data_IF_267146853842
#
_entry.id   IF_267146853842
#
_cell.length_a   1.000
_cell.length_b   1.000
_cell.length_c   1.000
_cell.angle_alpha   90.00
_cell.angle_beta   90.00
_cell.angle_gamma   90.00
#
_symmetry.space_group_name_H-M   'P 1'
#
loop_
_entity.id
_entity.type
_entity.pdbx_description
1 polymer ?
#
# COMPACT_ATOMS: atom_id res chain seq x y z
N UNK A 1 2.22 -10.47 10.25
CA UNK A 1 0.95 -8.97 9.97
C UNK A 1 1.56 -7.95 9.47
N UNK A 2 0.66 -7.97 8.48
CA UNK A 2 1.64 -6.89 7.12
C UNK A 2 0.64 -5.74 7.10
N UNK A 3 1.01 -4.10 7.53
CA UNK A 3 0.06 -3.23 7.68
C UNK A 3 0.45 -2.56 6.31
N UNK A 4 -0.41 -2.24 4.90
CA UNK A 4 -0.28 -1.43 4.33
C UNK A 4 -1.62 -0.30 4.46
N UNK A 5 -0.42 1.12 3.87
CA UNK A 5 -0.63 2.61 3.39
C UNK A 5 -0.85 2.33 2.00
N UNK A 6 -2.14 3.12 1.18
CA UNK A 6 -1.88 3.76 -0.37
C UNK A 6 -2.06 4.96 -0.25
N UNK A 7 -1.40 5.85 -0.50
CA UNK A 7 -1.32 7.52 -1.07
C UNK A 7 -1.97 7.23 -2.31
N UNK A 8 -2.92 7.77 -2.30
CA UNK A 8 -3.91 8.53 -4.01
C UNK A 8 -4.08 9.75 -4.22
N UNK A 9 -3.63 10.26 -5.01
CA UNK A 9 -4.24 11.96 -5.39
C UNK A 9 -6.01 11.66 -4.77
N UNK A 10 -6.97 13.03 -4.44
CA UNK A 10 -7.97 12.77 -3.98
C UNK A 10 -9.01 12.64 -5.54
N UNK A 11 -9.74 12.32 -5.59
CA UNK A 11 -10.94 12.05 -6.99
C UNK A 11 -11.10 10.85 -7.56
N UNK A 12 -10.42 9.60 -7.09
CA UNK A 12 -11.06 8.27 -7.54
C UNK A 12 -12.59 8.10 -6.90
N UNK A 13 -13.42 7.31 -7.49
CA UNK A 13 -14.65 6.71 -7.24
C UNK A 13 -14.98 6.16 -5.82
N UNK A 14 -15.56 6.13 -4.49
CA UNK A 14 -15.44 5.00 -3.66
C UNK A 14 -15.23 3.49 -3.75
N UNK A 15 -16.01 3.19 -5.23
CA UNK A 15 -16.30 1.69 -5.20
C UNK A 15 -14.83 1.21 -5.99
N UNK A 16 -14.05 2.10 -6.43
CA UNK A 16 -12.64 2.13 -7.36
C UNK A 16 -11.32 1.75 -5.72
N UNK A 17 -12.24 2.68 -4.75
CA UNK A 17 -10.66 2.57 -3.85
C UNK A 17 -11.47 1.69 -2.73
N UNK A 18 -12.33 0.96 -2.54
CA UNK A 18 -13.27 0.22 -1.72
C UNK A 18 -12.30 -1.29 -2.56
N UNK A 19 -12.55 -1.43 -3.93
CA UNK A 19 -11.71 -2.46 -4.77
C UNK A 19 -10.54 -2.70 -4.03
N UNK A 20 -10.00 -1.30 -4.20
CA UNK A 20 -8.20 -1.73 -3.89
C UNK A 20 -8.13 -2.15 -2.92
N UNK A 21 -8.93 -1.34 -1.73
CA UNK A 21 -8.23 -1.88 -0.44
C UNK A 21 -8.67 -3.77 -0.33
N UNK A 22 -9.65 -4.08 -0.86
CA UNK A 22 -10.02 -5.41 -1.11
C UNK A 22 -9.09 -6.27 -1.62
N UNK A 23 -8.50 -5.62 -3.25
CA UNK A 23 -7.57 -6.89 -3.39
C UNK A 23 -6.03 -6.79 -3.42
N UNK A 24 -5.78 -5.17 -2.54
CA UNK A 24 -4.74 -5.19 -1.38
C UNK A 24 -4.21 -6.59 -0.47
N UNK A 25 -5.57 -6.40 0.33
CA UNK A 25 -6.05 -6.79 1.11
C UNK A 25 -5.25 -8.66 1.05
N UNK A 26 -6.55 -8.79 0.00
CA UNK A 26 -6.31 -10.21 -0.53
C UNK A 26 -4.70 -11.29 -1.18
N UNK A 27 -4.22 -10.15 -1.94
CA UNK A 27 -2.92 -10.26 -2.40
C UNK A 27 -1.69 -10.23 -0.50
N UNK A 28 -2.19 -9.65 0.28
CA UNK A 28 -0.74 -9.76 1.59
C UNK A 28 -1.81 -11.01 2.19
N UNK A 29 -2.98 -11.53 2.08
CA UNK A 29 -3.08 -12.44 2.79
C UNK A 29 -2.51 -13.86 1.88
N UNK A 30 -2.65 -13.69 0.72
CA UNK A 30 -2.04 -15.01 -0.29
C UNK A 30 -0.55 -15.13 0.14
N UNK A 31 0.41 -14.02 0.20
CA UNK A 31 1.53 -14.23 0.09
C UNK A 31 1.81 -14.28 1.36
N UNK A 32 1.43 -13.54 2.28
CA UNK A 32 2.23 -14.11 3.99
C UNK A 32 1.71 -14.58 4.48
N UNK A 33 0.38 -15.65 4.54
CA UNK A 33 -0.54 -16.16 5.19
C UNK A 33 -0.87 -15.53 6.49
N UNK A 34 -0.66 -14.20 6.99
CA UNK A 34 -0.90 -13.91 7.96
C UNK A 34 -1.88 -13.40 8.72
N UNK A 35 -2.08 -13.90 9.88
CA UNK A 35 -3.69 -13.92 10.56
C UNK A 35 -4.24 -12.81 10.62
N UNK A 36 -3.74 -11.91 10.50
CA UNK A 36 -3.94 -9.94 10.43
C UNK A 36 -3.29 -9.27 9.71
N UNK A 37 -3.99 -8.86 8.80
CA UNK A 37 -4.13 -7.86 8.07
C UNK A 37 -4.41 -6.49 7.90
N UNK A 38 -4.12 -5.23 7.55
CA UNK A 38 -4.86 -3.87 7.56
C UNK A 38 -4.23 -3.28 6.66
N UNK A 39 -5.18 -2.66 5.88
CA UNK A 39 -5.04 -1.66 4.58
C UNK A 39 -5.90 -0.76 4.93
N UNK A 40 -5.40 0.40 4.12
CA UNK A 40 -6.13 1.88 4.28
C UNK A 40 -5.65 2.92 3.05
N UNK A 41 -6.22 3.64 2.90
CA UNK A 41 -6.29 4.59 1.61
C UNK A 41 -5.80 6.03 1.99
N UNK A 42 -5.22 6.72 1.74
CA UNK A 42 -4.98 8.20 2.47
C UNK A 42 -5.16 9.41 0.84
N UNK A 43 -6.28 9.64 0.78
CA UNK A 43 -6.26 10.58 -0.18
C UNK A 43 -5.65 11.91 -0.10
N UNK A 44 -4.70 12.02 -0.76
CA UNK A 44 -4.02 13.65 -0.69
C UNK A 44 -5.05 14.84 -1.78
N UNK A 45 -4.94 15.86 -0.66
CA UNK A 45 -5.53 17.01 -1.93
C UNK A 45 -4.47 17.62 -3.23
N UNK A 46 -5.34 17.13 -4.11
CA UNK A 46 -4.45 17.47 -5.55
C UNK A 46 -3.57 19.28 -5.11
N UNK A 47 -3.98 19.94 -4.32
CA UNK A 47 -3.33 21.18 -3.87
C UNK A 47 -2.03 21.17 -3.15
N UNK A 48 -1.68 19.83 -2.38
CA UNK A 48 -1.26 19.42 -1.55
C UNK A 48 -0.04 18.66 -2.34
N UNK A 49 0.23 18.18 -3.37
CA UNK A 49 0.69 16.77 -4.05
C UNK A 49 0.96 17.18 -5.32
N UNK A 50 2.66 17.19 -5.75
CA UNK A 50 3.09 17.65 -7.18
C UNK A 50 3.81 16.93 -7.69
N UNK A 51 3.70 16.43 -9.30
CA UNK A 51 4.64 15.54 -9.52
C UNK A 51 5.50 16.03 -10.83
N UNK A 52 6.65 16.07 -11.06
CA UNK A 52 7.95 16.67 -11.72
C UNK A 52 7.75 18.44 -11.14
N UNK A 53 7.69 18.66 -9.90
CA UNK A 53 7.18 20.17 -9.78
C UNK A 53 6.06 21.01 -9.73
N UNK A 54 5.30 20.20 -10.57
CA UNK A 54 3.44 20.59 -10.91
C UNK A 54 2.89 20.56 -9.97
N UNK A 55 1.71 21.16 -9.47
CA UNK A 55 0.80 20.93 -8.75
C UNK A 55 -0.05 19.99 -9.34
N UNK A 56 -0.58 18.56 -8.57
CA UNK A 56 -1.33 17.61 -9.31
C UNK A 56 -3.42 18.37 -9.40
N UNK A 57 -3.38 19.62 -8.39
CA UNK A 57 -4.34 20.53 -9.10
C UNK A 57 -4.31 21.52 -10.64
N UNK A 58 -3.05 21.81 -10.48
CA UNK A 58 -2.74 22.09 -12.06
C UNK A 58 -2.94 20.91 -12.98
N UNK A 59 -2.12 20.30 -12.58
CA UNK A 59 -2.01 19.21 -13.86
C UNK A 59 -3.56 18.62 -14.60
N UNK A 60 -4.30 18.02 -13.23
CA UNK A 60 -5.70 17.55 -13.32
C UNK A 60 -6.58 18.53 -14.61
N UNK A 61 -6.32 19.79 -14.59
CA UNK A 61 -7.00 20.61 -15.65
C UNK A 61 -6.96 20.43 -17.09
N UNK A 62 -5.48 19.43 -17.30
CA UNK A 62 -5.24 19.30 -18.57
C UNK A 62 -4.88 17.45 -18.90
N UNK A 63 -5.12 16.94 -17.76
CA UNK A 63 -5.20 15.33 -17.92
C UNK A 63 -6.05 14.58 -17.17
N UNK A 64 -6.29 13.46 -17.60
CA UNK A 64 -7.51 12.61 -16.44
C UNK A 64 -6.55 12.35 -15.30
N UNK A 65 -6.97 11.94 -14.19
CA UNK A 65 -6.61 11.82 -13.36
C UNK A 65 -5.86 10.54 -12.88
N UNK A 66 -6.34 9.55 -14.07
CA UNK A 66 -5.37 8.30 -14.25
C UNK A 66 -3.85 8.62 -14.72
N UNK A 67 -3.57 9.57 -14.88
CA UNK A 67 -2.45 10.38 -15.77
C UNK A 67 -1.91 10.99 -15.14
N UNK A 68 -2.30 11.29 -13.81
CA UNK A 68 -1.74 12.06 -12.48
C UNK A 68 -1.21 11.66 -11.24
N UNK A 69 -2.57 10.71 -10.91
CA UNK A 69 -1.84 9.99 -10.19
C UNK A 69 -0.70 8.97 -10.24
N UNK A 70 0.15 8.87 -8.87
CA UNK A 70 1.17 8.50 -8.72
C UNK A 70 1.73 7.76 -7.71
N UNK A 71 0.73 6.46 -6.92
CA UNK A 71 0.23 6.12 -5.55
C UNK A 71 1.37 5.73 -5.31
N UNK A 72 1.62 5.49 -3.78
CA UNK A 72 2.97 5.09 -2.94
C UNK A 72 2.42 4.42 -2.07
N UNK A 73 2.90 2.75 -2.56
CA UNK A 73 2.63 2.03 -1.26
C UNK A 73 3.45 1.25 -0.13
N UNK A 74 3.02 1.73 1.14
CA UNK A 74 3.76 1.48 1.94
C UNK A 74 3.49 0.33 2.49
N UNK A 75 4.38 -1.43 2.85
CA UNK A 75 4.06 -1.86 3.69
C UNK A 75 4.64 -2.23 4.98
N UNK A 76 4.46 -2.39 5.81
CA UNK A 76 5.47 -1.98 7.40
C UNK A 76 5.01 -4.19 7.41
N UNK A 77 5.86 -4.65 7.49
CA UNK A 77 5.94 -5.95 8.19
C UNK A 77 7.09 -6.50 8.81
N UNK A 78 7.11 -7.67 10.04
CA UNK A 78 8.34 -8.23 10.46
C UNK A 78 9.23 -8.39 9.72
N UNK A 79 10.22 -8.79 9.81
CA UNK A 79 11.49 -9.29 8.89
C UNK A 79 11.23 -10.83 9.36
N UNK A 80 11.92 -11.35 8.05
CA UNK A 80 12.21 -12.32 7.52
C UNK A 80 11.30 -13.44 6.59
N UNK A 81 10.81 -12.45 6.09
CA UNK A 81 10.27 -13.22 4.43
C UNK A 81 11.33 -13.32 3.38
N UNK A 82 10.91 -14.34 2.57
CA UNK A 82 11.85 -14.97 1.02
C UNK A 82 12.15 -13.52 0.36
N UNK A 83 12.41 -13.28 0.05
CA UNK A 83 12.60 -12.20 -1.07
C UNK A 83 11.29 -12.34 -2.44
N UNK A 84 11.43 -13.78 -2.89
CA UNK A 84 10.52 -14.35 -3.66
C UNK A 84 9.08 -13.72 -3.11
N UNK A 85 8.61 -13.59 -1.53
CA UNK A 85 7.46 -13.17 -1.71
C UNK A 85 7.51 -11.54 -1.31
N UNK A 86 8.32 -10.85 -0.95
CA UNK A 86 8.39 -9.52 -1.79
C UNK A 86 8.41 -8.84 -3.14
N UNK A 87 8.61 -9.90 -3.88
CA UNK A 87 8.74 -9.44 -5.19
C UNK A 87 7.05 -9.75 -5.70
N UNK A 88 6.32 -10.95 -5.37
CA UNK A 88 5.41 -11.29 -5.48
C UNK A 88 4.19 -10.09 -4.81
N UNK A 89 4.68 -10.27 -3.69
CA UNK A 89 3.61 -8.68 -2.85
C UNK A 89 3.64 -7.36 -3.66
N UNK A 90 5.10 -7.07 -4.54
CA UNK A 90 5.16 -5.62 -5.49
C UNK A 90 4.35 -5.70 -6.75
N UNK A 91 4.43 -6.76 -7.31
CA UNK A 91 3.87 -7.34 -8.35
C UNK A 91 2.10 -7.47 -8.23
N UNK A 92 1.85 -8.06 -7.21
CA UNK A 92 0.15 -8.27 -6.89
C UNK A 92 -0.37 -6.81 -6.72
N UNK A 93 0.31 -6.09 -5.75
CA UNK A 93 -0.39 -4.85 -4.99
C UNK A 93 -0.54 -3.62 -6.61
N UNK A 94 0.43 -4.52 -7.30
CA UNK A 94 0.85 -3.33 -8.72
C UNK A 94 -0.40 -3.53 -9.65
N UNK A 95 -0.79 -4.64 -9.88
CA UNK A 95 -1.86 -5.58 -10.56
C UNK A 95 -3.37 -4.74 -10.12
N UNK A 96 -3.07 -4.78 -8.86
CA UNK A 96 -4.60 -4.39 -8.34
C UNK A 96 -4.61 -2.69 -7.92
N UNK A 97 -3.99 -1.95 -7.99
CA UNK A 97 -3.86 -0.16 -8.13
C UNK A 97 -4.02 -0.34 -9.45
N UNK A 98 -3.41 -0.92 -10.92
CA UNK A 98 -3.46 -0.54 -12.29
C UNK A 98 -5.27 -1.68 -12.50
N UNK A 99 -5.36 -2.09 -12.34
CA UNK A 99 -6.90 -2.93 -12.77
C UNK A 99 -7.91 -2.04 -11.90
N UNK A 100 -7.93 -1.28 -10.72
CA UNK A 100 -8.91 -0.44 -10.02
C UNK A 100 -9.15 0.57 -9.86
N UNK A 101 -7.81 1.45 -10.27
CA UNK A 101 -7.46 2.68 -10.37
C UNK A 101 -7.36 2.94 -11.80
N UNK A 102 -6.84 2.58 -12.64
CA UNK A 102 -6.47 2.80 -13.90
C UNK A 102 -5.27 3.13 -14.33
N UNK A 103 -4.59 2.59 -13.47
CA UNK A 103 -3.12 3.73 -14.00
C UNK A 103 -2.00 3.42 -14.36
N UNK A 104 -1.07 3.70 -14.87
CA UNK A 104 -0.05 3.35 -15.70
C UNK A 104 0.45 2.60 -14.60
N UNK A 105 1.11 1.33 -14.85
CA UNK A 105 1.71 0.49 -14.07
C UNK A 105 3.26 1.47 -13.65
N UNK A 106 4.16 2.12 -14.67
CA UNK A 106 4.96 2.96 -14.29
C UNK A 106 5.08 4.13 -13.28
N UNK A 107 4.02 4.74 -12.86
CA UNK A 107 3.28 5.11 -12.02
C UNK A 107 3.02 5.16 -10.05
N UNK A 108 3.28 3.49 -10.48
CA UNK A 108 2.98 2.73 -9.13
C UNK A 108 4.23 2.38 -8.07
N UNK A 109 4.55 3.16 -6.87
CA UNK A 109 5.73 2.88 -6.17
C UNK A 109 5.20 1.87 -5.12
N UNK A 110 5.54 0.60 -4.76
CA UNK A 110 5.74 -0.28 -3.34
C UNK A 110 6.85 -0.40 -2.82
N UNK A 111 6.94 0.56 -1.93
CA UNK A 111 8.19 0.11 -0.53
C UNK A 111 7.52 -0.64 0.47
N UNK A 112 8.28 -1.77 0.71
CA UNK A 112 8.25 -2.95 1.75
C UNK A 112 9.25 -2.10 2.70
N UNK A 113 8.32 -2.26 3.84
CA UNK A 113 9.37 -1.63 5.19
C UNK A 113 9.73 -2.60 6.54
N UNK A 114 10.56 -3.29 6.23
CA UNK A 114 10.73 -4.60 7.71
C UNK A 114 10.97 -4.02 8.75
N UNK A 115 10.76 -4.40 9.61
CA UNK A 115 10.89 -4.07 11.05
C UNK A 115 10.97 -4.97 12.00
N UNK A 116 11.77 -4.92 12.47
CA UNK A 116 12.62 -5.78 13.69
C UNK A 116 11.37 -6.09 14.93
N UNK A 117 10.93 -7.50 15.35
CA UNK A 117 10.03 -8.09 16.18
C UNK A 117 9.78 -6.90 17.37
N UNK A 118 10.81 -6.60 17.98
CA UNK A 118 11.20 -6.16 19.71
C UNK A 118 10.85 -4.64 19.07
N UNK A 119 11.00 -4.16 17.76
CA UNK A 119 10.37 -2.75 17.54
C UNK A 119 8.79 -2.81 17.09
N UNK A 120 7.90 -3.79 17.35
CA UNK A 120 6.50 -3.56 17.08
C UNK A 120 5.71 -4.53 17.67
N UNK A 121 4.82 -3.35 18.72
CA UNK A 121 3.89 -3.57 19.21
C UNK A 121 2.56 -3.81 18.96
N UNK A 122 1.87 -4.89 19.73
CA UNK A 122 0.62 -5.83 19.62
C UNK A 122 0.38 -6.04 20.82
N UNK A 123 -1.08 -5.34 21.06
CA UNK A 123 -1.59 -5.49 22.61
C UNK A 123 -0.93 -4.75 23.68
N UNK A 124 -0.17 -4.13 23.62
CA UNK A 124 1.18 -3.53 24.39
C UNK A 124 2.08 -4.64 24.67
N UNK A 125 2.79 -5.44 23.73
CA UNK A 125 3.77 -6.14 24.19
C UNK A 125 4.69 -5.91 22.82
N UNK A 126 5.57 -6.19 22.79
CA UNK A 126 6.96 -6.67 21.47
C UNK A 126 6.41 -7.70 20.77
N UNK A 127 6.19 -7.94 19.55
CA UNK A 127 6.16 -8.74 18.72
C UNK A 127 6.83 -10.02 19.25
N UNK A 128 8.01 -10.04 19.06
CA UNK A 128 9.41 -10.90 19.80
C UNK A 128 8.64 -11.65 20.92
N UNK A 129 8.26 -11.00 22.20
CA UNK A 129 7.62 -11.66 23.67
C UNK A 129 6.63 -12.00 23.54
N UNK A 130 5.31 -11.79 22.56
CA UNK A 130 4.57 -12.08 21.83
C UNK A 130 4.55 -13.79 21.35
N UNK A 131 5.35 -13.70 19.89
CA UNK A 131 5.47 -14.91 19.70
C UNK A 131 5.92 -15.65 20.43
N UNK A 132 6.83 -15.70 21.25
CA UNK A 132 7.52 -16.49 22.33
C UNK A 132 6.33 -17.26 23.34
N UNK A 133 5.35 -16.18 23.81
CA UNK A 133 4.17 -16.52 24.03
C UNK A 133 3.62 -17.60 23.45
N UNK A 134 3.17 -17.80 22.44
CA UNK A 134 2.07 -18.66 21.57
C UNK A 134 3.11 -19.78 21.37
N UNK A 135 3.78 -20.17 21.43
CA UNK A 135 4.76 -21.33 21.36
C UNK A 135 4.30 -22.63 22.31
#
# INVERSE_FOLDING_TARGET
MPIASICVVKGHAAAHLQATIEGVSEVLRRVTNAPRITVWIHEIDPAHWAAQGVLGAELLRTKPASEVDSPVVTVIMIKGRPVEQHREMIEGITDVLVKHLRLDPMAVRVNIQETAAESFGIGGLQASVLFERMK
#
